data_IF_501150350913
#
_entry.id   IF_501150350913
#
_cell.length_a   1.000
_cell.length_b   1.000
_cell.length_c   1.000
_cell.angle_alpha   90.00
_cell.angle_beta   90.00
_cell.angle_gamma   90.00
#
_symmetry.space_group_name_H-M   'P 1'
#
loop_
_entity.id
_entity.type
_entity.pdbx_description
1 polymer ?
#
# COMPACT_ATOMS: atom_id res chain seq x y z
N UNK A 1 -28.97 -7.30 15.40
CA UNK A 1 -28.03 -8.18 15.50
C UNK A 1 -28.58 -9.63 15.21
N UNK A 2 -29.47 -10.18 16.65
CA UNK A 2 -30.68 -11.35 16.20
C UNK A 2 -31.09 -12.00 14.54
N UNK A 3 -31.26 -11.12 13.85
CA UNK A 3 -31.89 -11.07 12.12
C UNK A 3 -30.10 -11.71 11.54
N UNK A 4 -29.23 -10.83 11.73
CA UNK A 4 -28.00 -10.67 11.32
C UNK A 4 -27.46 -12.33 11.43
N UNK A 5 -26.99 -12.36 12.46
CA UNK A 5 -26.15 -13.40 13.00
C UNK A 5 -27.46 -15.04 12.42
N UNK A 6 -28.39 -15.10 12.48
CA UNK A 6 -28.91 -16.45 11.98
C UNK A 6 -29.14 -16.24 10.27
N UNK A 7 -28.78 -15.03 9.45
CA UNK A 7 -28.76 -15.11 8.13
C UNK A 7 -26.90 -15.14 8.03
N UNK A 8 -26.03 -14.90 8.90
CA UNK A 8 -24.76 -15.73 8.70
C UNK A 8 -24.77 -17.17 9.07
N UNK A 9 -25.71 -17.96 9.91
CA UNK A 9 -25.69 -18.85 10.14
C UNK A 9 -26.13 -19.44 8.80
N UNK A 10 -27.48 -19.17 8.19
CA UNK A 10 -27.88 -19.84 6.97
C UNK A 10 -27.07 -19.82 5.89
N UNK A 11 -26.20 -18.38 5.46
CA UNK A 11 -24.66 -18.80 4.69
C UNK A 11 -23.53 -19.36 4.59
N UNK A 12 -23.59 -19.77 5.87
CA UNK A 12 -22.20 -21.06 6.31
C UNK A 12 -21.32 -20.28 6.74
N UNK A 13 -20.09 -21.45 6.83
CA UNK A 13 -19.02 -20.89 7.47
C UNK A 13 -18.29 -20.07 6.09
N UNK A 14 -17.84 -18.98 6.60
CA UNK A 14 -16.74 -17.88 6.02
C UNK A 14 -16.18 -17.57 6.25
N UNK A 15 -14.69 -16.49 5.21
CA UNK A 15 -13.83 -16.44 6.50
C UNK A 15 -13.89 -15.79 7.59
N UNK A 16 -14.76 -15.08 7.86
CA UNK A 16 -15.09 -14.25 9.03
C UNK A 16 -15.66 -14.62 10.27
N UNK A 17 -16.54 -16.16 9.69
CA UNK A 17 -16.95 -16.68 10.87
C UNK A 17 -17.08 -18.45 11.03
N UNK A 18 -17.07 -19.07 11.52
CA UNK A 18 -16.54 -20.34 12.43
C UNK A 18 -17.56 -20.63 13.36
N UNK A 19 -18.11 -22.18 13.18
CA UNK A 19 -19.10 -22.78 13.90
C UNK A 19 -18.24 -23.82 14.71
N UNK A 20 -18.71 -24.16 16.37
CA UNK A 20 -18.18 -25.11 16.82
C UNK A 20 -19.66 -25.41 17.78
N UNK A 21 -19.35 -26.63 17.68
CA UNK A 21 -20.76 -27.24 18.34
C UNK A 21 -20.36 -27.31 20.07
N UNK A 22 -19.42 -27.40 20.57
CA UNK A 22 -18.89 -27.29 21.48
C UNK A 22 -17.44 -27.32 21.54
N UNK A 23 -16.54 -26.44 22.97
CA UNK A 23 -15.22 -26.38 22.88
C UNK A 23 -14.89 -27.79 23.63
N UNK A 24 -14.01 -28.70 22.39
CA UNK A 24 -13.76 -29.60 22.87
C UNK A 24 -12.29 -29.93 23.06
N UNK A 25 -10.95 -28.82 22.27
CA UNK A 25 -10.18 -28.86 22.14
C UNK A 25 -9.83 -27.30 22.09
N UNK A 26 -9.08 -26.38 23.38
CA UNK A 26 -8.59 -25.29 23.63
C UNK A 26 -7.48 -24.89 22.75
N UNK A 27 -6.69 -25.81 22.17
CA UNK A 27 -5.29 -25.69 21.36
C UNK A 27 -6.46 -25.18 19.83
N UNK A 28 -7.32 -26.02 19.33
CA UNK A 28 -8.24 -25.42 17.66
C UNK A 28 -8.70 -24.23 18.09
N UNK A 29 -9.59 -24.29 19.70
CA UNK A 29 -10.10 -23.12 19.21
C UNK A 29 -8.71 -21.56 19.55
N UNK A 30 -7.61 -21.64 20.31
CA UNK A 30 -6.53 -20.75 20.77
C UNK A 30 -6.11 -20.43 18.64
N UNK A 31 -6.17 -21.77 17.60
CA UNK A 31 -5.37 -21.38 16.25
C UNK A 31 -6.26 -20.65 15.45
N UNK A 32 -7.78 -20.51 16.18
CA UNK A 32 -8.94 -20.09 15.32
C UNK A 32 -9.25 -18.18 15.46
N UNK A 33 -8.67 -17.77 16.90
CA UNK A 33 -8.45 -16.46 17.92
C UNK A 33 -6.99 -15.87 17.08
N UNK A 34 -6.21 -16.73 16.99
CA UNK A 34 -4.56 -16.54 16.45
C UNK A 34 -5.06 -15.96 14.41
N UNK A 35 -5.72 -16.42 14.13
CA UNK A 35 -6.31 -16.69 12.38
C UNK A 35 -7.32 -15.59 12.05
N UNK A 36 -8.02 -15.26 13.23
CA UNK A 36 -8.90 -13.74 13.08
C UNK A 36 -8.01 -12.99 13.20
N UNK A 37 -6.88 -12.58 14.45
CA UNK A 37 -6.61 -11.35 15.00
C UNK A 37 -5.20 -11.10 14.03
N UNK A 38 -4.97 -12.05 13.19
CA UNK A 38 -3.82 -11.96 11.61
C UNK A 38 -4.77 -11.52 10.87
N UNK A 39 -6.07 -11.70 10.73
CA UNK A 39 -6.52 -11.64 9.58
C UNK A 39 -7.51 -9.73 9.57
N UNK A 40 -8.48 -10.03 9.03
CA UNK A 40 -9.58 -9.04 9.30
C UNK A 40 -10.39 -9.37 10.25
N UNK A 41 -9.97 -10.04 11.29
CA UNK A 41 -11.12 -10.28 12.51
C UNK A 41 -11.98 -11.81 11.75
N UNK A 42 -12.95 -11.70 13.07
CA UNK A 42 -14.18 -12.66 12.92
C UNK A 42 -14.83 -13.23 13.71
N UNK A 43 -15.57 -13.87 13.95
CA UNK A 43 -16.79 -14.25 14.63
C UNK A 43 -16.71 -16.01 15.08
N UNK A 44 -16.63 -16.22 16.28
CA UNK A 44 -16.77 -18.24 16.58
C UNK A 44 -17.89 -18.09 17.27
N UNK A 45 -19.30 -18.80 16.80
CA UNK A 45 -20.03 -18.99 17.09
C UNK A 45 -20.25 -20.69 17.33
N UNK A 46 -20.24 -20.46 19.00
CA UNK A 46 -20.21 -22.02 19.75
C UNK A 46 -22.38 -22.49 20.06
N UNK A 47 -22.31 -23.64 19.66
CA UNK A 47 -23.96 -24.01 19.61
C UNK A 47 -24.54 -24.37 17.82
N UNK A 48 -23.61 -24.34 17.51
CA UNK A 48 -23.97 -24.55 16.64
C UNK A 48 -22.92 -26.36 15.62
N UNK A 49 -23.98 -26.91 14.76
CA UNK A 49 -22.89 -28.11 14.39
C UNK A 49 -22.77 -27.67 13.02
N UNK A 50 -20.99 -27.90 13.48
CA UNK A 50 -19.81 -27.63 12.27
C UNK A 50 -20.29 -27.76 10.52
N UNK A 51 -20.77 -29.08 10.05
CA UNK A 51 -20.79 -29.51 8.96
C UNK A 51 -22.71 -29.29 8.91
N UNK A 52 -23.43 -29.23 9.38
CA UNK A 52 -24.66 -29.20 9.07
C UNK A 52 -25.74 -27.99 9.33
N UNK A 53 -24.74 -27.08 10.08
CA UNK A 53 -25.54 -25.08 10.03
C UNK A 53 -26.67 -25.74 11.00
N UNK A 54 -26.81 -26.56 11.76
CA UNK A 54 -28.32 -27.10 12.73
C UNK A 54 -27.66 -26.81 13.90
N UNK A 55 -28.75 -25.83 14.87
CA UNK A 55 -28.83 -25.40 16.06
C UNK A 55 -28.12 -26.74 17.00
N UNK A 56 -27.31 -26.48 18.04
CA UNK A 56 -27.25 -27.39 19.21
C UNK A 56 -27.32 -26.20 20.23
N UNK A 57 -27.93 -26.01 20.77
CA UNK A 57 -27.61 -24.87 21.46
C UNK A 57 -27.73 -25.09 23.19
N UNK A 58 -26.96 -24.44 23.95
CA UNK A 58 -26.18 -24.35 25.12
C UNK A 58 -27.37 -24.12 26.01
N UNK A 59 -27.44 -24.83 27.18
CA UNK A 59 -27.61 -24.54 28.65
C UNK A 59 -27.14 -23.55 29.18
N UNK A 60 -27.54 -22.91 30.02
CA UNK A 60 -27.49 -21.99 31.66
C UNK A 60 -25.74 -22.15 31.56
N UNK A 61 -25.70 -23.27 32.18
CA UNK A 61 -24.66 -23.50 32.79
C UNK A 61 -23.35 -23.66 31.93
N UNK A 62 -23.47 -24.45 30.14
CA UNK A 62 -22.77 -24.60 29.54
C UNK A 62 -22.34 -23.35 28.62
N UNK A 63 -23.36 -22.14 28.62
CA UNK A 63 -22.93 -20.67 28.37
C UNK A 63 -21.91 -20.12 29.58
N UNK A 64 -22.17 -20.62 30.95
CA UNK A 64 -21.04 -20.22 31.85
C UNK A 64 -19.27 -20.03 31.48
N UNK A 65 -19.63 -21.49 31.34
CA UNK A 65 -18.23 -22.72 30.89
C UNK A 65 -17.86 -22.36 29.86
N UNK A 66 -18.31 -21.92 28.18
CA UNK A 66 -18.13 -21.77 27.36
C UNK A 66 -17.53 -20.06 27.63
N UNK A 67 -18.13 -19.32 28.32
CA UNK A 67 -17.80 -18.03 28.22
C UNK A 67 -16.40 -17.68 29.06
N UNK A 68 -16.27 -18.24 30.11
CA UNK A 68 -14.79 -18.23 31.11
C UNK A 68 -13.62 -18.99 29.98
N UNK A 69 -13.94 -20.01 29.63
CA UNK A 69 -13.36 -20.70 28.74
C UNK A 69 -12.80 -19.96 27.52
N UNK A 70 -12.98 -19.49 27.01
CA UNK A 70 -12.63 -18.42 25.59
C UNK A 70 -12.51 -17.51 26.24
N UNK A 71 -12.25 -17.20 27.52
CA UNK A 71 -11.94 -15.50 28.09
C UNK A 71 -10.14 -16.15 28.38
N UNK A 72 -10.33 -17.37 28.84
CA UNK A 72 -8.88 -18.13 29.26
C UNK A 72 -8.38 -17.94 28.04
N UNK A 73 -8.62 -19.01 27.10
CA UNK A 73 -7.97 -19.16 25.93
C UNK A 73 -7.39 -17.91 25.23
N UNK A 74 -8.44 -16.67 25.20
CA UNK A 74 -7.77 -15.76 24.73
C UNK A 74 -7.12 -14.84 25.19
N UNK A 75 -6.86 -15.08 26.52
CA UNK A 75 -5.89 -14.54 27.36
C UNK A 75 -4.08 -15.21 27.59
N UNK A 76 -4.25 -16.68 27.86
CA UNK A 76 -3.35 -17.40 28.24
C UNK A 76 -2.54 -18.47 27.04
N UNK A 77 -3.94 -18.59 25.76
CA UNK A 77 -2.97 -19.43 24.40
C UNK A 77 -2.60 -18.88 23.98
N UNK A 78 -3.37 -17.58 23.27
CA UNK A 78 -3.19 -16.33 22.52
C UNK A 78 -1.87 -15.26 22.37
N UNK A 79 -0.59 -15.10 22.00
CA UNK A 79 0.66 -14.37 22.44
C UNK A 79 0.85 -13.01 20.98
N UNK A 80 0.53 -12.28 21.52
CA UNK A 80 0.03 -11.39 22.43
C UNK A 80 -1.51 -12.07 23.02
N UNK A 81 -1.88 -11.62 23.99
CA UNK A 81 -2.91 -11.58 24.53
C UNK A 81 -4.30 -10.98 24.10
N UNK A 82 -4.92 -11.33 23.55
CA UNK A 82 -6.36 -10.58 22.69
C UNK A 82 -7.79 -10.00 23.60
N UNK A 83 -7.73 -9.15 23.66
CA UNK A 83 -9.60 -9.14 23.95
C UNK A 83 -10.70 -9.40 23.08
N UNK A 84 -11.52 -10.27 23.40
CA UNK A 84 -12.63 -11.18 22.44
C UNK A 84 -13.95 -10.19 23.22
N UNK A 85 -14.78 -9.94 22.46
CA UNK A 85 -16.12 -9.16 23.05
C UNK A 85 -17.24 -10.99 23.18
N UNK A 86 -17.46 -11.10 24.07
CA UNK A 86 -18.85 -12.65 23.58
C UNK A 86 -20.12 -12.00 24.30
N UNK A 87 -20.56 -12.18 23.30
CA UNK A 87 -22.42 -12.14 23.20
C UNK A 87 -23.18 -13.62 23.43
N UNK A 88 -24.38 -13.75 24.17
CA UNK A 88 -25.11 -14.33 24.00
C UNK A 88 -26.02 -14.22 23.24
N UNK A 89 -26.68 -14.96 22.12
CA UNK A 89 -27.73 -15.20 21.65
C UNK A 89 -28.91 -16.30 22.41
N UNK A 90 -30.29 -15.81 22.75
CA UNK A 90 -31.26 -17.11 22.87
C UNK A 90 -31.73 -17.39 21.68
N UNK A 91 -32.22 -18.48 21.51
CA UNK A 91 -32.71 -19.25 20.43
C UNK A 91 -33.70 -20.55 20.64
N UNK A 92 -34.45 -21.16 19.98
CA UNK A 92 -35.72 -21.91 20.58
C UNK A 92 -35.33 -22.59 21.68
N UNK A 93 -34.42 -23.22 21.15
CA UNK A 93 -34.00 -25.09 22.59
C UNK A 93 -32.79 -24.30 23.38
N UNK A 94 -32.10 -23.20 23.40
CA UNK A 94 -30.97 -22.20 24.35
C UNK A 94 -30.52 -21.04 23.63
N UNK A 95 -29.30 -21.65 23.69
CA UNK A 95 -28.58 -20.33 23.92
C UNK A 95 -26.95 -20.60 23.16
N UNK A 96 -26.47 -19.89 22.09
CA UNK A 96 -25.68 -19.38 21.38
C UNK A 96 -24.71 -18.87 21.87
N UNK A 97 -23.51 -18.45 21.85
CA UNK A 97 -22.06 -18.14 22.36
C UNK A 97 -21.52 -17.82 21.86
N UNK A 98 -21.36 -15.99 21.05
CA UNK A 98 -20.96 -15.69 20.16
C UNK A 98 -19.41 -14.51 21.14
N UNK A 99 -18.14 -15.57 20.07
CA UNK A 99 -17.02 -14.34 20.68
C UNK A 99 -16.76 -13.89 19.04
N UNK A 100 -16.55 -12.37 19.68
CA UNK A 100 -16.05 -11.99 18.27
C UNK A 100 -14.85 -11.18 18.63
N UNK A 101 -13.64 -11.61 17.34
CA UNK A 101 -12.33 -11.05 17.18
C UNK A 101 -12.66 -10.18 16.17
N UNK A 102 -11.50 -9.12 16.92
CA UNK A 102 -11.23 -8.01 15.73
C UNK A 102 -9.57 -8.29 15.21
N UNK A 103 -9.51 -7.71 14.14
CA UNK A 103 -8.49 -7.57 13.70
C UNK A 103 -7.07 -7.14 14.61
N UNK A 104 -6.05 -7.60 14.90
CA UNK A 104 -5.60 -7.50 16.22
C UNK A 104 -3.84 -5.74 15.50
N UNK A 105 -3.89 -5.54 16.30
CA UNK A 105 -3.04 -4.33 15.58
C UNK A 105 -1.41 -4.97 15.92
N UNK A 106 -0.86 -5.76 16.81
CA UNK A 106 0.09 -6.31 17.26
C UNK A 106 0.82 -7.38 16.41
N UNK A 107 0.56 -7.89 14.80
CA UNK A 107 0.71 -8.78 13.76
C UNK A 107 2.17 -8.72 14.49
N UNK A 108 2.64 -10.16 13.89
CA UNK A 108 2.05 -11.42 14.10
C UNK A 108 1.45 -11.71 15.52
N UNK A 109 0.25 -12.16 15.68
CA UNK A 109 -0.09 -13.51 16.83
C UNK A 109 0.48 -14.15 16.41
N UNK A 110 0.32 -15.29 17.47
CA UNK A 110 0.99 -16.51 17.92
C UNK A 110 -0.08 -17.41 18.92
N UNK A 111 0.20 -19.05 18.29
CA UNK A 111 -0.35 -20.10 19.64
C UNK A 111 0.65 -20.29 20.59
N UNK A 112 0.39 -20.67 21.43
CA UNK A 112 1.49 -20.72 22.61
C UNK A 112 2.20 -21.82 22.61
N UNK A 113 2.48 -22.27 20.94
CA UNK A 113 3.37 -23.21 20.42
C UNK A 113 4.28 -22.28 19.83
N UNK A 114 4.38 -20.89 19.42
CA UNK A 114 4.62 -20.13 18.78
C UNK A 114 4.76 -20.41 17.00
N UNK A 115 3.29 -20.76 16.60
CA UNK A 115 2.75 -21.00 15.39
C UNK A 115 1.52 -19.78 14.94
N UNK A 116 2.49 -18.91 13.92
CA UNK A 116 1.36 -18.01 13.51
C UNK A 116 0.53 -18.80 12.71
N UNK A 117 -1.04 -18.53 12.54
CA UNK A 117 -2.05 -18.41 11.72
C UNK A 117 -2.98 -17.41 10.93
N UNK A 118 -3.30 -17.68 9.80
CA UNK A 118 -4.29 -16.53 9.50
C UNK A 118 -5.61 -17.57 8.56
N UNK A 119 -6.39 -16.59 8.18
CA UNK A 119 -7.46 -17.29 7.66
C UNK A 119 -7.30 -17.34 6.41
N UNK A 120 -7.82 -18.61 5.72
CA UNK A 120 -7.62 -18.85 4.46
C UNK A 120 -9.25 -19.27 3.90
N UNK A 121 -9.67 -18.45 3.52
CA UNK A 121 -11.33 -19.01 3.13
C UNK A 121 -11.92 -18.93 4.66
N UNK A 122 -12.94 -20.29 4.60
CA UNK A 122 -13.86 -20.54 5.58
C UNK A 122 -12.49 -21.44 6.88
N UNK A 123 -11.32 -21.68 6.44
CA UNK A 123 -10.07 -22.62 6.86
C UNK A 123 -9.16 -21.58 7.44
N UNK A 124 -8.36 -22.11 7.83
CA UNK A 124 -6.80 -21.52 8.85
C UNK A 124 -5.53 -22.52 8.26
N UNK A 125 -4.70 -21.49 8.22
CA UNK A 125 -3.38 -22.19 7.35
C UNK A 125 -2.35 -21.42 8.76
N UNK A 126 -1.11 -22.33 8.62
CA UNK A 126 0.20 -21.98 9.28
C UNK A 126 0.74 -21.21 8.48
N UNK A 127 1.27 -19.99 8.84
CA UNK A 127 2.54 -19.07 8.36
C UNK A 127 3.74 -19.78 8.03
N UNK A 128 4.44 -20.04 6.68
CA UNK A 128 6.03 -20.68 6.82
C UNK A 128 6.62 -19.54 5.56
N UNK A 129 6.04 -18.96 5.67
CA UNK A 129 6.91 -17.84 4.58
C UNK A 129 7.22 -16.62 5.30
N UNK A 130 8.75 -16.72 5.35
CA UNK A 130 9.56 -15.45 6.28
C UNK A 130 9.11 -13.92 5.29
N UNK A 131 8.78 -13.93 4.28
CA UNK A 131 8.37 -12.81 3.31
C UNK A 131 6.88 -11.88 3.81
N UNK A 132 6.16 -13.24 4.03
CA UNK A 132 4.47 -12.85 4.59
C UNK A 132 4.64 -12.30 6.18
N UNK A 133 5.69 -13.55 6.98
CA UNK A 133 5.94 -12.57 7.91
C UNK A 133 6.39 -11.12 8.36
N UNK A 134 7.81 -10.88 7.73
CA UNK A 134 7.79 -9.77 7.50
C UNK A 134 7.27 -8.75 7.11
N UNK A 135 6.13 -8.79 5.97
CA UNK A 135 5.40 -7.97 5.87
C UNK A 135 4.07 -7.38 6.64
N UNK A 136 3.45 -8.49 8.24
CA UNK A 136 2.90 -8.66 9.01
C UNK A 136 3.52 -7.64 9.77
N UNK A 137 4.72 -7.99 10.32
CA UNK A 137 5.80 -7.35 11.26
C UNK A 137 5.92 -5.63 10.66
N UNK A 138 6.03 -5.44 9.70
CA UNK A 138 6.00 -4.19 9.27
C UNK A 138 4.99 -3.44 8.92
N UNK A 139 3.53 -4.20 8.77
CA UNK A 139 1.67 -3.67 8.50
C UNK A 139 1.90 -2.93 10.08
N UNK A 140 2.27 -3.59 11.00
CA UNK A 140 2.31 -3.47 12.63
C UNK A 140 2.95 -2.40 13.43
N UNK A 141 4.22 -2.16 12.30
CA UNK A 141 5.19 -0.91 12.89
C UNK A 141 6.70 -1.59 13.79
N UNK A 142 6.30 -2.96 13.41
CA UNK A 142 7.37 -3.92 14.64
C UNK A 142 8.57 -4.19 13.93
N UNK A 143 8.51 -3.52 12.22
CA UNK A 143 9.51 -4.06 11.72
C UNK A 143 9.84 -2.63 10.38
N UNK A 144 10.86 -2.11 10.30
CA UNK A 144 10.60 -1.15 9.57
C UNK A 144 12.08 -1.52 8.36
N UNK A 145 11.15 -2.02 7.00
CA UNK A 145 12.28 -2.28 6.18
C UNK A 145 13.03 -1.05 5.37
N UNK A 146 12.38 0.02 5.77
CA UNK A 146 13.20 1.36 5.06
C UNK A 146 14.31 1.55 5.73
N UNK A 147 14.61 1.48 7.51
CA UNK A 147 15.48 1.36 8.09
C UNK A 147 16.65 0.15 8.04
N UNK A 148 16.14 -0.81 7.41
CA UNK A 148 17.01 -1.72 6.99
C UNK A 148 18.35 -1.61 6.45
N UNK A 149 19.64 -2.45 6.88
CA UNK A 149 21.23 -1.70 6.15
C UNK A 149 21.02 -2.37 4.89
N UNK A 150 21.74 -1.93 4.57
CA UNK A 150 22.16 -2.23 2.87
C UNK A 150 23.63 -2.95 2.89
N UNK A 151 23.91 -4.32 3.07
CA UNK A 151 25.07 -4.79 2.37
C UNK A 151 25.49 -4.15 1.17
N UNK A 152 27.18 -4.00 1.58
CA UNK A 152 28.15 -3.54 0.81
C UNK A 152 27.83 -1.95 -0.13
N UNK A 153 26.92 -1.71 0.68
CA UNK A 153 26.48 -0.21 0.06
C UNK A 153 27.60 0.82 0.87
N UNK A 154 27.98 1.96 0.09
CA UNK A 154 28.92 3.05 0.52
C UNK A 154 28.30 4.24 0.25
N UNK A 155 28.57 5.36 1.13
CA UNK A 155 28.70 6.99 0.74
C UNK A 155 28.59 7.09 -0.72
N UNK A 156 29.48 6.44 -1.07
CA UNK A 156 29.97 6.92 -2.69
C UNK A 156 29.20 6.48 -3.44
N UNK A 157 28.48 5.67 -3.28
CA UNK A 157 27.34 4.79 -3.91
C UNK A 157 25.95 5.74 -4.43
N UNK A 158 26.08 6.88 -3.23
CA UNK A 158 24.68 8.36 -3.22
C UNK A 158 25.53 9.45 -4.01
N UNK A 159 24.34 9.61 -4.46
CA UNK A 159 24.34 10.33 -5.84
C UNK A 159 24.09 12.11 -5.25
N UNK A 160 25.38 12.84 -4.95
CA UNK A 160 25.82 14.25 -4.24
C UNK A 160 24.61 15.18 -4.77
N UNK A 161 24.09 14.99 -5.96
CA UNK A 161 23.54 16.49 -7.03
C UNK A 161 21.95 16.14 -6.15
N UNK A 162 21.34 15.05 -5.82
CA UNK A 162 20.29 14.44 -5.27
C UNK A 162 20.33 14.96 -3.78
N UNK A 163 21.37 14.57 -3.08
CA UNK A 163 21.44 15.09 -1.72
C UNK A 163 21.54 16.48 -1.22
N UNK A 164 22.08 17.19 -2.49
CA UNK A 164 22.18 19.02 -2.07
C UNK A 164 20.71 19.17 -2.20
N UNK A 165 20.32 18.54 -3.01
CA UNK A 165 18.77 19.18 -3.41
C UNK A 165 17.51 18.86 -2.09
N UNK A 166 17.85 17.73 -2.08
CA UNK A 166 17.17 17.25 -0.53
C UNK A 166 17.67 18.01 0.94
N UNK A 167 18.72 17.91 0.84
CA UNK A 167 19.68 19.36 1.75
C UNK A 167 18.97 20.20 1.79
N UNK A 168 18.68 20.72 0.55
CA UNK A 168 18.00 22.18 0.56
C UNK A 168 16.65 22.48 0.68
N UNK A 169 16.08 21.17 0.43
CA UNK A 169 14.57 21.63 0.63
C UNK A 169 14.17 21.18 2.22
N UNK A 170 15.16 19.89 2.30
CA UNK A 170 14.79 20.13 4.24
C UNK A 170 15.02 20.91 4.95
N UNK A 171 16.48 21.85 4.54
CA UNK A 171 16.81 23.16 5.51
C UNK A 171 16.68 24.25 5.21
N UNK A 172 15.71 24.51 3.67
CA UNK A 172 15.79 26.28 3.60
C UNK A 172 15.85 27.15 4.16
N UNK A 173 15.26 27.37 5.22
CA UNK A 173 14.72 28.13 6.54
C UNK A 173 16.03 28.51 6.77
N UNK A 174 17.07 27.36 7.10
CA UNK A 174 18.58 27.30 7.64
C UNK A 174 19.38 28.24 6.68
N UNK A 175 19.28 27.80 5.14
CA UNK A 175 20.19 28.09 3.98
C UNK A 175 19.73 29.37 3.87
N UNK A 176 19.02 29.80 3.87
CA UNK A 176 18.40 31.01 3.88
C UNK A 176 18.61 32.45 4.41
N UNK A 177 18.99 32.12 5.94
CA UNK A 177 19.34 32.79 6.74
C UNK A 177 21.10 33.17 6.81
N UNK A 178 21.88 32.29 5.54
CA UNK A 178 22.87 31.99 5.12
C UNK A 178 23.05 32.63 3.76
N UNK A 179 22.00 33.02 3.25
CA UNK A 179 21.90 33.84 2.23
C UNK A 179 22.26 32.37 0.85
N UNK A 180 22.29 31.25 1.26
CA UNK A 180 22.28 30.36 0.53
C UNK A 180 21.17 29.77 -0.58
N UNK A 181 20.37 30.47 -1.18
CA UNK A 181 19.32 30.64 -2.06
C UNK A 181 19.61 30.68 -3.94
N UNK A 182 18.81 30.17 -4.42
CA UNK A 182 18.87 30.88 -5.77
C UNK A 182 20.09 30.70 -6.63
N UNK A 183 20.96 31.52 -6.90
CA UNK A 183 22.25 30.84 -7.97
C UNK A 183 23.23 30.90 -6.97
N UNK A 184 23.46 31.45 -5.45
CA UNK A 184 23.94 31.39 -4.65
C UNK A 184 23.77 29.74 -4.23
N UNK A 185 22.91 28.94 -3.92
CA UNK A 185 23.04 27.47 -3.51
C UNK A 185 23.34 26.57 -4.88
N UNK A 186 22.76 27.23 -5.99
CA UNK A 186 23.65 26.27 -7.06
C UNK A 186 24.71 25.95 -6.91
N UNK A 187 25.73 27.32 -6.86
CA UNK A 187 26.87 26.96 -7.48
C UNK A 187 27.58 26.63 -5.91
N UNK A 188 26.96 26.66 -4.70
CA UNK A 188 27.71 26.32 -3.53
C UNK A 188 27.84 24.63 -3.83
N UNK A 189 29.19 23.94 -3.11
CA UNK A 189 29.53 22.64 -2.75
C UNK A 189 28.29 21.71 -1.93
N UNK A 190 28.17 20.51 -2.02
CA UNK A 190 28.12 19.80 -1.33
C UNK A 190 28.23 20.20 0.30
N UNK A 191 29.30 20.12 0.40
CA UNK A 191 30.33 20.54 1.51
C UNK A 191 30.19 21.61 2.59
N UNK A 192 29.52 23.02 1.24
CA UNK A 192 29.59 24.27 1.25
C UNK A 192 27.40 24.23 2.43
N UNK A 193 26.92 23.42 1.76
CA UNK A 193 25.85 23.72 2.13
C UNK A 193 25.35 22.72 3.38
N UNK A 194 26.44 21.69 3.66
CA UNK A 194 26.64 20.97 4.94
C UNK A 194 27.08 21.85 6.22
N UNK A 195 28.41 22.27 5.91
CA UNK A 195 29.09 23.20 6.18
C UNK A 195 28.16 24.58 7.33
N UNK A 196 27.27 24.79 6.39
CA UNK A 196 26.16 26.05 6.51
C UNK A 196 24.71 25.64 7.38
N UNK A 197 24.25 24.36 7.30
CA UNK A 197 23.07 23.15 8.25
C UNK A 197 23.97 23.04 9.91
N UNK A 198 25.37 22.74 9.51
CA UNK A 198 25.97 22.20 10.88
C UNK A 198 27.15 22.76 11.13
N UNK A 199 27.36 23.63 11.28
CA UNK A 199 29.23 23.66 11.44
C UNK A 199 30.16 22.81 12.04
N UNK A 200 30.83 22.79 11.23
CA UNK A 200 31.97 21.40 11.32
C UNK A 200 31.33 20.06 11.22
N UNK A 201 30.40 19.87 10.37
CA UNK A 201 29.91 18.84 10.00
C UNK A 201 29.95 18.21 8.34
N UNK A 202 30.47 17.33 7.98
CA UNK A 202 30.63 16.71 6.59
C UNK A 202 29.36 16.12 5.70
N UNK A 203 28.85 15.68 4.58
CA UNK A 203 27.89 15.31 4.58
C UNK A 203 27.28 13.77 5.08
N UNK A 204 28.57 12.74 5.61
CA UNK A 204 28.57 11.59 5.83
C UNK A 204 27.88 12.17 7.25
N UNK A 205 28.08 12.44 7.91
CA UNK A 205 27.70 13.03 9.39
C UNK A 205 26.49 13.99 9.37
N UNK A 206 25.95 14.30 8.22
CA UNK A 206 24.83 15.12 8.30
C UNK A 206 23.65 13.93 8.58
N UNK A 207 23.91 12.85 7.37
CA UNK A 207 23.03 11.80 7.07
C UNK A 207 23.15 10.57 7.88
N UNK A 208 24.53 10.52 8.80
CA UNK A 208 24.11 9.67 9.90
C UNK A 208 23.26 10.72 11.11
N UNK A 209 23.13 11.67 11.53
CA UNK A 209 22.14 12.00 12.00
C UNK A 209 21.19 12.19 11.84
N UNK A 210 20.41 12.20 10.29
CA UNK A 210 19.24 12.17 9.80
C UNK A 210 18.99 10.76 9.89
N UNK A 211 19.59 9.74 10.33
CA UNK A 211 19.42 8.24 10.22
C UNK A 211 19.41 7.41 9.05
N UNK A 212 20.13 8.47 7.70
CA UNK A 212 20.28 7.58 6.65
C UNK A 212 21.28 6.54 6.51
N UNK A 213 22.64 6.67 7.56
CA UNK A 213 23.43 6.14 7.68
C UNK A 213 23.10 5.59 8.83
N UNK A 214 23.66 3.75 9.36
CA UNK A 214 23.24 3.36 10.55
C UNK A 214 24.30 3.26 11.76
N UNK A 215 24.22 3.24 12.87
CA UNK A 215 25.34 3.20 13.85
C UNK A 215 26.19 2.15 13.44
N UNK A 216 26.45 0.98 12.57
CA UNK A 216 27.41 0.29 12.34
C UNK A 216 28.24 0.61 10.82
N UNK A 217 27.72 2.05 10.62
CA UNK A 217 28.18 2.26 9.36
C UNK A 217 27.39 2.04 8.09
N UNK A 218 26.60 0.92 7.98
CA UNK A 218 25.56 0.68 6.71
C UNK A 218 24.86 1.84 6.56
N UNK A 219 24.67 2.19 5.37
CA UNK A 219 23.59 2.66 4.50
C UNK A 219 22.52 2.12 4.47
N UNK A 220 21.12 2.62 4.97
CA UNK A 220 19.84 2.33 5.29
C UNK A 220 18.95 2.16 3.34
N UNK A 221 17.93 1.29 3.66
CA UNK A 221 17.23 1.07 1.90
C UNK A 221 16.49 2.28 1.92
N UNK A 222 16.35 3.34 2.36
CA UNK A 222 15.66 4.69 2.47
C UNK A 222 16.55 5.55 1.73
N UNK A 223 17.78 5.26 1.88
CA UNK A 223 19.34 6.03 2.14
C UNK A 223 19.28 5.55 0.44
N UNK A 224 19.30 4.66 -0.06
CA UNK A 224 19.45 4.18 -1.32
C UNK A 224 18.34 4.69 -2.27
N UNK A 225 17.13 4.38 -1.39
CA UNK A 225 16.09 4.34 -2.58
C UNK A 225 15.72 5.98 -2.83
N UNK A 226 16.79 7.54 -2.05
CA UNK A 226 16.34 8.23 -2.25
C UNK A 226 17.39 9.12 -2.81
N UNK A 227 18.65 7.85 -2.72
CA UNK A 227 20.08 8.92 -3.50
C UNK A 227 21.09 8.20 -4.24
N UNK A 228 20.49 6.92 -3.99
CA UNK A 228 21.66 5.73 -4.77
C UNK A 228 21.71 6.24 -6.26
N UNK A 229 22.93 6.07 -6.84
CA UNK A 229 23.12 6.26 -8.57
C UNK A 229 22.33 4.82 -8.89
N UNK A 230 22.95 3.73 -8.52
CA UNK A 230 22.55 2.65 -9.53
C UNK A 230 22.04 1.70 -7.95
N UNK A 231 20.54 2.25 -7.13
CA UNK A 231 20.18 1.56 -6.89
C UNK A 231 19.86 0.12 -6.59
N UNK A 232 19.34 -0.49 -7.84
CA UNK A 232 18.33 -1.92 -8.77
C UNK A 232 20.29 -2.59 -8.88
N UNK A 233 21.13 -2.24 -8.56
CA UNK A 233 22.65 -3.18 -8.01
C UNK A 233 22.57 -3.73 -7.13
N UNK A 234 21.52 -3.68 -5.59
CA UNK A 234 21.56 -4.03 -4.47
C UNK A 234 19.79 -4.54 -4.42
N UNK A 235 19.50 -3.79 -4.80
CA UNK A 235 18.09 -4.31 -4.61
C UNK A 235 16.80 -3.97 -6.06
N UNK A 236 17.27 -5.21 -7.21
CA UNK A 236 17.25 -5.14 -8.45
C UNK A 236 15.59 -5.01 -8.45
N UNK A 237 14.90 -5.34 -8.09
CA UNK A 237 13.19 -5.41 -7.71
C UNK A 237 12.55 -3.74 -7.49
N UNK A 238 13.56 -2.61 -6.74
CA UNK A 238 13.32 -1.27 -6.56
C UNK A 238 12.85 -0.45 -7.67
N UNK A 239 12.40 -0.82 -8.70
CA UNK A 239 12.10 0.09 -9.96
C UNK A 239 10.53 -0.06 -10.37
N UNK A 240 10.62 0.73 -11.46
CA UNK A 240 9.20 0.53 -12.19
C UNK A 240 9.37 -0.04 -13.59
N UNK A 241 8.02 -0.79 -14.18
CA UNK A 241 7.99 -1.22 -15.56
C UNK A 241 7.30 -0.45 -16.42
N UNK A 242 7.09 -0.01 -17.70
CA UNK A 242 6.60 1.03 -17.90
C UNK A 242 6.26 0.67 -19.25
N UNK A 243 4.87 0.45 -19.56
CA UNK A 243 4.68 -0.31 -21.45
C UNK A 243 3.41 0.45 -21.62
N UNK A 244 3.23 0.88 -22.97
CA UNK A 244 2.16 1.19 -23.44
C UNK A 244 1.44 0.09 -24.66
N UNK A 245 0.66 -0.27 -24.19
CA UNK A 245 0.20 -1.41 -25.23
C UNK A 245 -0.80 -1.17 -26.22
N UNK A 246 -0.72 -1.60 -27.52
CA UNK A 246 -1.89 -1.31 -28.40
C UNK A 246 -3.11 -2.18 -28.38
N UNK A 247 -4.07 -1.23 -27.81
CA UNK A 247 -5.08 -2.42 -27.91
C UNK A 247 -5.41 -2.62 -26.16
N UNK A 248 -6.12 -2.60 -25.47
CA UNK A 248 -6.31 -3.27 -24.03
C UNK A 248 -6.19 -4.42 -23.05
N UNK A 249 -5.63 -5.13 -24.11
CA UNK A 249 -4.83 -6.35 -23.10
C UNK A 249 -3.32 -6.65 -22.67
N UNK A 250 -2.55 -6.95 -22.25
CA UNK A 250 -1.49 -7.30 -21.62
C UNK A 250 -1.13 -8.20 -22.26
N UNK A 251 -1.98 -9.31 -22.58
CA UNK A 251 -1.08 -10.15 -23.93
C UNK A 251 -1.58 -9.74 -25.04
N UNK A 252 -1.14 -8.46 -25.31
CA UNK A 252 -1.07 -7.86 -26.54
C UNK A 252 0.69 -8.07 -27.13
N UNK A 253 0.51 -8.75 -28.33
CA UNK A 253 2.35 -9.20 -28.89
C UNK A 253 2.57 -7.56 -29.39
N UNK A 254 1.95 -6.40 -29.56
CA UNK A 254 1.98 -4.92 -30.18
C UNK A 254 2.19 -4.01 -29.04
N UNK A 255 3.05 -2.92 -29.06
CA UNK A 255 3.37 -2.36 -27.96
C UNK A 255 3.56 -0.53 -28.74
N UNK A 256 3.28 0.22 -28.47
CA UNK A 256 3.88 1.39 -28.76
C UNK A 256 4.69 1.80 -28.10
N UNK A 257 5.20 2.06 -26.99
CA UNK A 257 5.90 2.42 -26.63
C UNK A 257 6.56 1.53 -25.15
N UNK A 258 7.94 1.82 -24.52
CA UNK A 258 8.61 0.86 -23.74
C UNK A 258 9.67 1.49 -23.18
N UNK A 259 9.53 1.86 -21.63
CA UNK A 259 11.14 2.50 -21.23
C UNK A 259 11.52 0.97 -20.73
N UNK A 260 13.30 1.31 -21.09
CA UNK A 260 14.04 -0.11 -20.81
C UNK A 260 14.63 0.17 -19.80
N UNK A 261 14.95 -1.25 -19.37
CA UNK A 261 14.70 -1.47 -17.62
C UNK A 261 16.16 -0.02 -16.98
N UNK A 262 17.30 -0.08 -18.27
CA UNK A 262 18.65 0.72 -18.45
C UNK A 262 17.92 1.95 -17.63
N UNK A 263 16.93 2.82 -18.17
CA UNK A 263 16.67 4.28 -18.35
C UNK A 263 15.80 4.63 -17.11
N UNK A 264 15.40 3.29 -16.54
CA UNK A 264 14.38 3.36 -14.86
C UNK A 264 15.54 3.04 -14.09
N UNK A 265 16.69 2.54 -13.89
CA UNK A 265 17.57 2.52 -13.09
C UNK A 265 18.04 3.82 -12.40
N UNK A 266 17.78 4.38 -11.40
CA UNK A 266 18.83 5.41 -10.23
C UNK A 266 17.38 5.28 -9.02
N UNK A 267 17.74 6.51 -8.56
CA UNK A 267 17.00 6.89 -7.11
C UNK A 267 15.03 6.99 -7.74
N UNK A 268 14.34 7.12 -6.23
CA UNK A 268 13.03 7.41 -6.22
C UNK A 268 12.68 8.74 -7.46
N UNK A 269 13.41 9.85 -7.20
CA UNK A 269 13.47 10.71 -7.86
C UNK A 269 13.67 11.06 -9.37
N UNK A 270 14.52 9.80 -9.74
CA UNK A 270 15.04 9.58 -11.23
C UNK A 270 14.02 8.69 -11.81
N UNK A 271 13.05 7.45 -11.17
CA UNK A 271 12.29 7.18 -11.60
C UNK A 271 10.73 7.55 -11.66
N UNK A 272 10.83 8.61 -10.78
CA UNK A 272 9.17 9.76 -11.74
C UNK A 272 9.49 10.44 -12.28
N UNK A 273 10.48 10.73 -12.49
CA UNK A 273 11.25 11.94 -13.54
C UNK A 273 10.30 10.75 -14.91
N UNK A 274 11.31 10.08 -15.15
CA UNK A 274 10.89 8.64 -15.82
C UNK A 274 9.70 8.14 -16.46
N UNK A 275 9.30 7.91 -14.94
CA UNK A 275 7.58 7.63 -15.64
C UNK A 275 6.85 8.99 -15.72
N UNK A 276 6.72 9.99 -15.50
CA UNK A 276 5.81 11.70 -16.03
C UNK A 276 6.23 11.61 -17.31
N UNK A 277 7.76 11.49 -17.59
CA UNK A 277 7.91 11.98 -19.22
C UNK A 277 7.35 10.57 -19.62
N UNK A 278 7.10 9.43 -19.14
CA UNK A 278 6.47 8.42 -19.71
C UNK A 278 4.90 8.74 -19.85
N UNK A 279 4.49 8.76 -19.41
CA UNK A 279 3.12 9.52 -19.73
C UNK A 279 2.48 10.68 -20.22
N UNK A 280 3.77 11.57 -20.39
CA UNK A 280 3.37 12.96 -21.13
C UNK A 280 3.61 12.65 -22.68
N UNK A 281 4.80 11.66 -22.73
CA UNK A 281 4.79 10.89 -24.19
C UNK A 281 3.79 10.55 -24.69
N UNK A 282 2.73 9.34 -23.89
CA UNK A 282 1.71 8.31 -24.29
C UNK A 282 0.00 8.60 -24.35
N UNK A 283 0.16 9.77 -23.53
CA UNK A 283 -1.01 9.96 -23.19
C UNK A 283 -1.44 11.44 -24.04
N UNK A 284 -2.58 11.17 -24.48
CA UNK A 284 -3.50 12.76 -25.12
C UNK A 284 -3.08 14.26 -24.75
N UNK A 285 -3.00 14.56 -25.17
CA UNK A 285 -3.48 16.60 -24.81
C UNK A 285 -4.66 16.50 -26.08
N UNK A 286 -5.72 17.17 -25.10
CA UNK A 286 -7.37 17.53 -25.13
C UNK A 286 -6.60 19.12 -25.03
N UNK A 287 -7.45 19.35 -26.12
CA UNK A 287 -7.93 21.04 -26.44
C UNK A 287 -8.82 21.54 -25.35
N UNK A 288 -8.34 22.35 -24.97
CA UNK A 288 -9.69 22.68 -23.85
C UNK A 288 -10.31 24.26 -24.42
N UNK A 289 -11.32 24.02 -24.53
CA UNK A 289 -12.48 25.11 -25.04
C UNK A 289 -12.04 25.38 -27.03
N UNK A 290 -13.23 26.43 -27.65
CA UNK A 290 -12.91 26.41 -28.91
C UNK A 290 -12.05 27.17 -29.38
N UNK A 291 -11.11 27.99 -29.12
CA UNK A 291 -10.06 28.70 -29.74
C UNK A 291 -9.02 27.83 -30.08
N UNK A 292 -8.73 27.83 -31.20
CA UNK A 292 -7.64 27.39 -32.09
C UNK A 292 -6.51 27.25 -31.30
N UNK A 293 -6.06 28.30 -30.70
CA UNK A 293 -4.95 28.51 -30.12
C UNK A 293 -4.79 28.16 -28.46
N UNK A 294 -5.67 27.24 -27.59
CA UNK A 294 -5.63 27.18 -26.29
C UNK A 294 -4.74 25.98 -26.64
N UNK A 295 -3.99 26.26 -25.68
CA UNK A 295 -2.76 24.95 -24.52
C UNK A 295 -3.48 23.71 -24.56
N UNK A 296 -3.09 22.38 -25.22
CA UNK A 296 -3.32 21.46 -24.96
C UNK A 296 -3.43 21.01 -23.47
N UNK A 297 -3.82 20.10 -22.76
CA UNK A 297 -4.31 19.40 -21.35
C UNK A 297 -4.00 18.18 -21.74
N UNK A 298 -3.31 17.16 -20.51
CA UNK A 298 -3.33 15.94 -20.76
C UNK A 298 -4.22 15.67 -20.60
N UNK A 299 -4.94 14.03 -21.22
CA UNK A 299 -6.48 14.16 -21.35
C UNK A 299 -6.73 13.52 -19.28
N UNK A 300 -5.74 12.68 -19.10
CA UNK A 300 -5.67 12.41 -17.69
C UNK A 300 -5.08 13.85 -16.52
N UNK A 301 -5.18 14.74 -15.42
CA UNK A 301 -4.86 15.32 -14.85
C UNK A 301 -3.28 15.24 -14.47
N UNK A 302 -2.52 15.67 -14.77
CA UNK A 302 -0.84 15.72 -14.72
C UNK A 302 -1.14 15.50 -12.93
N UNK A 303 -1.83 16.22 -12.35
CA UNK A 303 -1.73 16.37 -10.36
C UNK A 303 -2.14 15.19 -10.13
N UNK A 304 -3.22 14.32 -10.47
CA UNK A 304 -3.78 12.78 -10.09
C UNK A 304 -2.29 11.88 -10.57
N UNK A 305 -1.92 11.94 -12.28
CA UNK A 305 -0.59 10.88 -12.64
C UNK A 305 0.68 11.13 -11.18
N UNK A 306 0.90 12.59 -10.63
CA UNK A 306 2.21 12.56 -9.80
C UNK A 306 1.21 12.15 -8.90
N UNK A 307 0.28 12.50 -7.61
CA UNK A 307 -0.22 11.60 -6.90
C UNK A 307 -0.04 9.87 -6.92
N UNK A 308 -0.78 9.40 -7.93
CA UNK A 308 -0.88 8.01 -7.96
C UNK A 308 0.81 7.58 -8.17
N UNK A 309 1.58 8.14 -9.01
CA UNK A 309 2.80 7.64 -9.07
C UNK A 309 3.76 7.43 -7.93
N UNK A 310 3.43 8.98 -7.30
CA UNK A 310 4.56 9.33 -6.16
C UNK A 310 4.20 7.92 -4.19
N UNK A 311 2.50 7.63 -4.75
CA UNK A 311 2.07 6.79 -4.20
C UNK A 311 2.49 5.44 -4.10
N UNK A 312 2.45 5.15 -5.55
CA UNK A 312 3.22 3.47 -5.66
C UNK A 312 4.79 3.32 -5.75
N UNK A 313 5.15 4.47 -5.71
CA UNK A 313 6.69 4.36 -5.39
C UNK A 313 6.83 4.40 -3.97
N UNK A 314 6.51 5.36 -3.07
CA UNK A 314 6.94 5.74 -1.47
C UNK A 314 6.03 4.50 -0.34
N UNK A 315 4.71 3.84 -1.31
CA UNK A 315 3.85 3.06 -0.05
C UNK A 315 4.09 1.29 -0.63
N UNK A 316 4.70 1.35 -1.85
CA UNK A 316 5.00 0.23 -1.93
C UNK A 316 5.25 -0.92 -0.95
N UNK A 317 5.05 -2.21 -0.59
CA UNK A 317 5.86 -3.02 0.10
C UNK A 317 7.24 -3.59 -0.33
N UNK A 318 8.57 -2.97 0.62
CA UNK A 318 9.85 -3.44 0.13
C UNK A 318 10.12 -4.85 0.14
N UNK A 319 9.31 -5.73 0.78
CA UNK A 319 9.59 -6.78 1.45
C UNK A 319 9.62 -7.90 0.17
N UNK A 320 8.62 -7.28 -0.95
CA UNK A 320 8.14 -7.98 -2.00
C UNK A 320 9.30 -7.69 -3.04
N UNK A 321 9.29 -8.17 -3.72
CA UNK A 321 10.56 -8.75 -4.62
C UNK A 321 9.60 -8.53 -5.90
N UNK A 322 9.04 -7.85 -6.13
CA UNK A 322 8.45 -7.44 -7.48
C UNK A 322 8.39 -5.94 -8.01
N UNK A 323 8.62 -5.49 -9.34
CA UNK A 323 8.69 -3.90 -9.77
C UNK A 323 7.22 -3.13 -9.59
N UNK A 324 7.07 -1.75 -9.45
CA UNK A 324 5.91 -0.93 -9.76
C UNK A 324 5.68 -0.98 -11.31
N UNK A 325 4.23 -1.62 -11.55
CA UNK A 325 4.16 -1.97 -13.29
C UNK A 325 3.34 -0.86 -13.53
N UNK A 326 3.52 -0.18 -14.64
CA UNK A 326 2.75 1.00 -15.42
C UNK A 326 2.66 0.63 -16.55
N UNK A 327 1.06 -0.09 -17.39
CA UNK A 327 0.38 0.19 -18.03
C UNK A 327 -0.67 1.37 -18.71
N UNK A 328 -0.10 1.64 -19.97
CA UNK A 328 -1.25 2.29 -20.10
C UNK A 328 -1.80 1.85 -22.33
N UNK A 329 -2.84 1.84 -21.75
CA UNK A 329 -3.64 0.92 -22.86
C UNK A 329 -4.76 1.92 -23.84
N UNK A 330 -5.18 1.58 -24.70
CA UNK A 330 -6.02 2.49 -25.45
C UNK A 330 -7.23 2.99 -24.64
N UNK A 331 -7.86 2.08 -23.43
CA UNK A 331 -9.51 2.91 -22.44
C UNK A 331 -8.57 2.80 -21.35
N UNK A 332 -7.45 2.91 -21.01
CA UNK A 332 -6.91 3.12 -19.63
C UNK A 332 -5.94 3.22 -18.87
N UNK A 333 -5.78 3.50 -17.89
CA UNK A 333 -4.02 3.46 -17.26
C UNK A 333 -3.94 2.57 -16.15
N UNK A 334 -3.22 1.65 -16.04
CA UNK A 334 -2.98 1.05 -14.74
C UNK A 334 -1.99 0.86 -14.24
N UNK A 335 -2.15 1.44 -12.55
CA UNK A 335 -0.71 1.51 -12.26
C UNK A 335 -0.84 0.47 -10.84
N UNK A 336 -0.24 -0.84 -11.11
CA UNK A 336 0.49 -1.64 -10.30
C UNK A 336 1.79 -0.96 -9.12
N UNK A 337 1.17 -1.51 -7.70
CA UNK A 337 2.08 -1.33 -6.62
C UNK A 337 2.10 -2.39 -6.28
N UNK A 338 3.48 -3.30 -5.90
CA UNK A 338 3.86 -4.47 -4.92
C UNK A 338 2.70 -3.74 -3.32
N UNK A 339 2.19 -5.20 -2.84
CA UNK A 339 1.89 -5.21 -1.10
C UNK A 339 -0.07 -4.38 -1.44
N UNK A 340 -0.30 -5.05 -0.68
CA UNK A 340 -2.17 -4.77 -0.52
C UNK A 340 -2.24 -3.88 0.73
N UNK A 341 -3.38 -3.24 0.74
CA UNK A 341 -3.27 -1.85 1.41
C UNK A 341 -3.46 -2.57 3.28
N UNK A 342 -1.95 -1.90 3.95
CA UNK A 342 -1.95 -2.35 5.36
C UNK A 342 -2.98 -2.08 6.03
N UNK A 343 -2.89 -2.65 7.42
CA UNK A 343 -3.75 -2.66 8.65
C UNK A 343 -5.07 -2.64 8.76
N UNK A 344 -5.36 -3.17 8.23
CA UNK A 344 -7.27 -3.35 7.95
C UNK A 344 -7.55 -2.25 7.07
N UNK A 345 -7.29 -1.31 6.73
CA UNK A 345 -7.15 -0.11 5.32
C UNK A 345 -7.83 -0.34 4.85
N UNK A 346 -9.05 -0.03 4.35
CA UNK A 346 -9.90 -0.01 3.25
C UNK A 346 -9.97 0.78 2.32
N UNK A 347 -10.24 0.59 0.73
CA UNK A 347 -10.13 1.35 -0.10
C UNK A 347 -11.18 2.97 0.29
N UNK A 348 -12.25 2.79 0.89
CA UNK A 348 -13.20 4.08 1.33
C UNK A 348 -12.01 4.74 2.80
N UNK A 349 -11.82 3.80 3.37
CA UNK A 349 -10.61 5.18 3.98
C UNK A 349 -9.56 6.09 3.60
N UNK A 350 -8.96 4.78 2.39
CA UNK A 350 -7.91 5.92 1.60
C UNK A 350 -8.53 7.03 0.74
N UNK A 351 -9.79 6.88 -0.09
CA UNK A 351 -10.60 7.68 -0.36
C UNK A 351 -11.22 9.15 0.38
N UNK A 352 -11.37 8.95 1.96
CA UNK A 352 -11.46 10.00 2.96
C UNK A 352 -10.04 10.33 3.47
N UNK A 353 -9.27 9.73 2.97
CA UNK A 353 -7.78 10.97 3.40
C UNK A 353 -6.79 9.82 4.08
N UNK A 354 -7.44 8.94 5.02
CA UNK A 354 -6.88 8.14 5.81
C UNK A 354 -5.62 7.67 5.46
N UNK A 355 -4.17 7.98 5.65
CA UNK A 355 -2.70 7.69 5.51
C UNK A 355 -1.95 6.83 6.57
N UNK A 356 -1.69 5.94 6.23
CA UNK A 356 -1.05 5.04 7.37
C UNK A 356 0.35 4.12 6.02
N UNK A 357 0.98 4.90 6.14
CA UNK A 357 2.49 4.79 5.51
C UNK A 357 3.26 3.46 6.22
N UNK A 358 3.30 2.47 5.35
CA UNK A 358 4.25 1.19 6.01
C UNK A 358 6.03 1.74 5.77
N UNK A 359 5.80 2.41 5.21
CA UNK A 359 7.55 2.76 5.25
C UNK A 359 7.66 3.98 5.77
N UNK A 360 7.88 4.07 6.92
CA UNK A 360 7.60 5.60 7.54
C UNK A 360 8.70 6.67 7.49
N UNK A 361 10.13 6.01 7.60
CA UNK A 361 10.89 6.50 7.51
C UNK A 361 11.34 7.05 5.71
N UNK A 362 10.79 7.00 4.86
CA UNK A 362 11.28 6.86 3.51
C UNK A 362 9.76 7.69 3.01
N UNK A 363 8.44 7.49 3.63
CA UNK A 363 7.80 8.51 3.44
C UNK A 363 8.22 9.81 3.89
N UNK A 364 8.40 10.21 5.30
CA UNK A 364 8.68 11.66 6.28
C UNK A 364 9.58 12.18 5.38
N UNK A 365 11.00 11.03 4.82
CA UNK A 365 11.74 12.01 3.76
C UNK A 365 11.68 12.43 2.57
N UNK A 366 11.09 11.39 1.65
CA UNK A 366 10.46 11.35 0.40
C UNK A 366 9.87 12.75 0.07
N UNK A 367 9.00 13.49 0.97
CA UNK A 367 8.41 15.03 0.78
C UNK A 367 9.35 15.79 0.12
N UNK A 368 10.76 16.09 0.44
CA UNK A 368 12.09 16.97 0.08
C UNK A 368 12.26 16.63 -1.29
N UNK A 369 12.40 15.47 -1.56
CA UNK A 369 12.52 15.46 -3.11
C UNK A 369 11.54 15.00 -4.54
N UNK A 370 10.46 14.52 -3.32
CA UNK A 370 8.96 13.88 -4.83
C UNK A 370 7.99 15.23 -4.33
N UNK A 371 7.16 15.44 -5.50
CA UNK A 371 6.20 16.66 -5.01
C UNK A 371 5.03 16.09 -4.88
N UNK A 372 5.13 15.73 -3.64
CA UNK A 372 3.87 15.70 -2.87
C UNK A 372 3.99 16.17 -1.25
N UNK A 373 2.44 16.39 -0.57
CA UNK A 373 2.26 16.54 0.73
C UNK A 373 2.56 16.08 1.87
N UNK A 374 2.60 14.41 1.63
CA UNK A 374 2.89 13.80 2.89
C UNK A 374 1.36 13.93 4.07
N UNK A 375 0.51 14.85 3.71
CA UNK A 375 -0.55 14.81 4.92
C UNK A 375 -2.21 14.01 4.13
N UNK A 376 -1.91 12.72 3.46
CA UNK A 376 -3.08 11.46 2.73
C UNK A 376 -4.09 12.88 2.23
N UNK A 377 -4.37 14.24 1.78
CA UNK A 377 -5.01 14.42 1.07
C UNK A 377 -4.69 14.67 -0.80
N UNK A 378 -4.39 13.78 -1.28
CA UNK A 378 -3.72 13.55 -2.53
C UNK A 378 -4.61 12.44 -3.09
N UNK A 379 -4.80 12.08 -2.56
CA UNK A 379 -5.79 10.91 -3.21
C UNK A 379 -7.22 11.60 -3.48
N UNK A 380 -7.20 11.92 -2.56
CA UNK A 380 -8.92 12.83 -2.22
C UNK A 380 -8.82 14.38 -3.35
N UNK A 381 -7.89 14.71 -3.39
CA UNK A 381 -7.52 15.96 -4.90
C UNK A 381 -7.35 15.23 -5.81
N UNK A 382 -7.04 14.07 -6.03
CA UNK A 382 -6.70 13.50 -7.27
C UNK A 382 -8.59 13.05 -7.37
N UNK A 383 -9.10 12.50 -6.71
CA UNK A 383 -11.04 12.22 -6.92
C UNK A 383 -11.41 13.40 -7.29
N UNK A 384 -11.42 14.73 -7.11
CA UNK A 384 -11.85 16.16 -6.84
C UNK A 384 -11.98 16.66 -8.04
N UNK A 385 -10.58 16.33 -8.85
CA UNK A 385 -10.46 16.04 -10.65
C UNK A 385 -11.85 15.35 -11.14
N UNK A 386 -12.44 15.58 -12.03
CA UNK A 386 -13.28 15.01 -13.34
C UNK A 386 -12.44 13.67 -13.88
N UNK A 387 -11.93 12.79 -12.91
CA UNK A 387 -11.40 11.57 -13.49
C UNK A 387 -11.98 10.27 -13.28
N UNK A 388 -12.52 8.94 -13.85
CA UNK A 388 -12.77 7.82 -13.75
C UNK A 388 -12.16 7.03 -13.29
N UNK A 389 -11.84 7.13 -11.64
CA UNK A 389 -10.83 5.90 -11.20
C UNK A 389 -11.54 4.77 -10.50
N UNK A 390 -10.95 3.23 -10.95
CA UNK A 390 -11.07 2.57 -9.55
C UNK A 390 -9.81 1.94 -8.78
N UNK A 391 -9.97 1.64 -7.57
CA UNK A 391 -9.10 0.98 -7.10
C UNK A 391 -9.18 -0.59 -6.30
N UNK A 392 -8.44 -1.27 -6.53
CA UNK A 392 -8.47 -2.88 -6.39
C UNK A 392 -7.34 -3.29 -5.38
N UNK A 393 -7.76 -3.41 -4.20
CA UNK A 393 -6.95 -4.17 -3.26
C UNK A 393 -7.08 -5.60 -3.64
N UNK A 394 -5.66 -6.17 -3.94
CA UNK A 394 -6.02 -7.72 -4.00
C UNK A 394 -4.70 -8.61 -2.83
N UNK A 395 -5.42 -8.79 -1.86
CA UNK A 395 -5.27 -9.28 -0.75
C UNK A 395 -4.11 -10.60 -0.74
N UNK A 396 -4.82 -11.47 -2.07
CA UNK A 396 -4.21 -12.90 -2.24
C UNK A 396 -2.94 -12.80 -3.31
N UNK A 397 -2.87 -11.95 -4.19
CA UNK A 397 -1.72 -11.12 -4.83
C UNK A 397 -0.86 -10.04 -4.35
N UNK A 398 -0.92 -9.61 -2.94
CA UNK A 398 -0.37 -8.92 -2.32
C UNK A 398 -0.26 -7.45 -3.34
N UNK A 399 -0.96 -6.94 -3.93
CA UNK A 399 -1.17 -5.91 -4.90
C UNK A 399 -2.14 -5.25 -4.66
N UNK A 400 -1.81 -3.75 -4.76
CA UNK A 400 -2.92 -3.05 -4.81
C UNK A 400 -2.81 -2.17 -6.12
N UNK A 401 -3.73 -1.72 -6.81
CA UNK A 401 -4.15 -1.49 -8.61
C UNK A 401 -5.22 -0.13 -8.43
N UNK A 402 -4.46 0.82 -9.34
CA UNK A 402 -5.20 1.90 -9.69
C UNK A 402 -5.23 1.99 -10.52
N UNK A 403 -6.67 2.01 -11.17
CA UNK A 403 -7.23 2.01 -12.66
C UNK A 403 -7.74 3.58 -13.07
N UNK A 404 -7.35 4.51 -14.02
CA UNK A 404 -7.58 5.64 -14.28
C UNK A 404 -8.54 5.11 -15.77
N UNK A 405 -10.01 5.14 -15.81
CA UNK A 405 -10.33 5.15 -17.43
C UNK A 405 -9.77 6.21 -18.26
N UNK A 406 -9.96 6.18 -19.28
CA UNK A 406 -9.32 7.23 -20.37
C UNK A 406 -11.04 7.61 -21.30
N UNK A 407 -11.42 8.43 -21.46
CA UNK A 407 -12.52 8.70 -22.07
C UNK A 407 -12.29 8.25 -23.52
N UNK A 408 -13.37 7.92 -24.04
CA UNK A 408 -13.16 7.05 -25.48
C UNK A 408 -12.87 8.51 -26.08
N UNK A 409 -11.63 8.32 -26.92
CA UNK A 409 -11.59 9.49 -28.00
C UNK A 409 -12.52 8.80 -29.10
N UNK A 410 -14.16 9.53 -28.71
CA UNK A 410 -15.71 9.30 -29.61
C UNK A 410 -15.49 10.35 -30.77
N UNK A 411 -15.00 9.66 -31.99
CA UNK A 411 -15.01 10.73 -33.49
C UNK A 411 -15.37 11.63 -33.80
N UNK A 412 -14.47 12.61 -33.44
CA UNK A 412 -14.44 13.92 -33.71
C UNK A 412 -14.16 13.65 -35.49
N UNK A 413 -14.13 12.71 -35.88
CA UNK A 413 -14.04 12.36 -37.79
C UNK A 413 -15.82 11.85 -38.60
N UNK A 414 -16.71 11.68 -37.22
CA UNK A 414 -18.20 11.06 -38.25
C UNK A 414 -18.96 12.14 -38.13
N UNK A 415 -19.19 13.31 -37.41
CA UNK A 415 -20.45 14.05 -36.89
C UNK A 415 -20.60 14.92 -38.15
N UNK A 416 -19.48 15.11 -39.53
CA UNK A 416 -19.43 15.74 -40.80
C UNK A 416 -20.36 14.85 -42.04
N UNK A 417 -20.20 13.86 -42.19
CA UNK A 417 -21.12 13.10 -43.28
C UNK A 417 -22.43 12.64 -43.29
N UNK A 418 -23.14 12.97 -41.97
CA UNK A 418 -24.99 12.66 -41.67
C UNK A 418 -25.53 13.90 -41.94
N UNK A 419 -25.04 15.09 -42.69
CA UNK A 419 -25.84 16.35 -43.18
C UNK A 419 -25.77 16.98 -44.31
N UNK A 420 -25.33 16.09 -45.23
CA UNK A 420 -25.30 16.72 -46.77
C UNK A 420 -25.89 15.90 -47.38
N UNK A 421 -26.61 15.12 -46.99
CA UNK A 421 -27.71 13.97 -47.84
C UNK A 421 -29.39 13.78 -47.64
N UNK A 422 -29.56 15.49 -47.91
CA UNK A 422 -31.12 15.84 -47.27
C UNK A 422 -31.50 16.90 -47.80
N UNK A 423 -31.23 17.26 -49.13
CA UNK A 423 -31.30 18.25 -49.94
C UNK A 423 -31.26 17.69 -51.51
N UNK A 424 -32.16 17.18 -51.82
CA UNK A 424 -32.60 17.02 -53.03
C UNK A 424 -33.30 15.63 -53.28
N UNK A 425 -34.97 15.89 -52.82
CA UNK A 425 -36.06 14.89 -53.89
C UNK A 425 -37.08 15.59 -53.57
#
# INVERSE_FOLDING_TARGET
MMNDILKQIKAGEVSGVQFKERILDKYDIACELVAFSNSHGGKLVVGIKDKTGETNALSYSEVQETTNLLSDIASENVVPSILIKIDTVEVEDGNLVIATVKEGLNKPYHDNKGIVWVKNGADKRKVFDNAELAEMMTDCGSFAPDEAGVRDATVNDLDATTIKQFLGNRFERVLEKKGLTGDAFNEASLDMICSAIAKGHDCEKILRNLRFIRPDGTLTVAAMLLFGKYTQRWMPMMTAKCICFAGNSVGSKVFRDKVNDADMEGNLLHQYDTIMDFFTRNLHNVQVGDEFNSMGKLEIPYTSLVEFTVNSLVHRSLNMKAPVRIFIFDNRVEIHSPGALPNGLTIDDIKAGTSMPRNMFLFNNAIYLLPYTGVGSGITRALDEDINVTFMNNDKAQEFVITVWREESNQVGDRKSTRLNSSHQ
#
